data_IF_662150042085
#
_entry.id   IF_662150042085
#
_cell.length_a   1.000
_cell.length_b   1.000
_cell.length_c   1.000
_cell.angle_alpha   90.00
_cell.angle_beta   90.00
_cell.angle_gamma   90.00
#
_symmetry.space_group_name_H-M   'P 1'
#
loop_
_entity.id
_entity.type
_entity.pdbx_description
1 polymer ?
#
# COMPACT_ATOMS: atom_id res chain seq x y z
N UNK A 1 20.09 -38.96 -31.40
CA UNK A 1 20.01 -37.25 -31.39
C UNK A 1 19.66 -36.77 -32.06
N UNK A 2 19.04 -37.29 -33.50
CA UNK A 2 17.97 -36.07 -34.39
C UNK A 2 16.42 -36.13 -33.48
N UNK A 3 16.07 -37.20 -32.38
CA UNK A 3 14.41 -36.93 -31.91
C UNK A 3 14.43 -35.95 -30.52
N UNK A 4 15.97 -36.10 -30.13
CA UNK A 4 16.18 -34.89 -28.92
C UNK A 4 16.35 -33.68 -29.33
N UNK A 5 17.15 -33.30 -30.78
CA UNK A 5 17.55 -31.63 -31.09
C UNK A 5 15.94 -31.27 -31.52
N UNK A 6 15.28 -32.21 -31.98
CA UNK A 6 13.41 -31.83 -32.29
C UNK A 6 12.60 -31.50 -31.28
N UNK A 7 13.11 -32.23 -30.25
CA UNK A 7 12.51 -31.88 -28.46
C UNK A 7 12.79 -30.84 -28.25
N UNK A 8 13.80 -30.53 -27.79
CA UNK A 8 14.58 -29.29 -27.52
C UNK A 8 14.28 -27.84 -28.19
N UNK A 9 14.69 -28.01 -29.89
CA UNK A 9 13.93 -26.98 -31.07
C UNK A 9 12.61 -26.45 -30.63
N UNK A 10 11.50 -27.37 -30.50
CA UNK A 10 10.49 -27.41 -30.15
C UNK A 10 10.10 -26.62 -28.53
N UNK A 11 10.42 -27.02 -27.95
CA UNK A 11 10.40 -26.40 -26.52
C UNK A 11 10.77 -25.16 -26.50
N UNK A 12 12.06 -24.51 -27.21
CA UNK A 12 12.83 -23.70 -27.12
C UNK A 12 11.90 -22.39 -27.57
N UNK A 13 10.90 -23.00 -29.18
CA UNK A 13 10.24 -22.13 -29.71
C UNK A 13 8.78 -22.06 -29.04
N UNK A 14 8.16 -22.89 -28.30
CA UNK A 14 7.30 -22.82 -27.03
C UNK A 14 7.54 -22.01 -26.45
N UNK A 15 8.58 -21.83 -25.90
CA UNK A 15 9.24 -20.81 -24.97
C UNK A 15 9.32 -19.20 -25.46
N UNK A 16 9.81 -19.10 -26.23
CA UNK A 16 9.95 -17.77 -27.11
C UNK A 16 8.59 -17.53 -27.55
N UNK A 17 7.26 -17.76 -27.85
CA UNK A 17 6.31 -17.67 -28.61
C UNK A 17 5.52 -17.22 -27.30
N UNK A 18 5.76 -17.98 -26.48
CA UNK A 18 5.51 -17.90 -24.88
C UNK A 18 5.83 -16.48 -24.73
N UNK A 19 7.03 -16.17 -24.31
CA UNK A 19 7.55 -14.70 -24.16
C UNK A 19 6.99 -13.73 -24.80
N UNK A 20 7.26 -13.74 -26.11
CA UNK A 20 6.53 -12.96 -26.92
C UNK A 20 5.32 -12.41 -26.29
N UNK A 21 4.16 -13.43 -26.28
CA UNK A 21 2.92 -13.75 -26.06
C UNK A 21 2.70 -12.67 -24.78
N UNK A 22 3.29 -12.55 -24.08
CA UNK A 22 3.35 -12.34 -22.19
C UNK A 22 4.29 -10.70 -22.92
N UNK A 23 4.76 -10.61 -23.27
CA UNK A 23 5.77 -8.98 -23.07
C UNK A 23 4.34 -8.32 -24.58
N UNK A 24 3.68 -8.59 -25.28
CA UNK A 24 2.53 -8.13 -26.03
C UNK A 24 1.33 -7.51 -25.01
N UNK A 25 1.06 -8.56 -24.07
CA UNK A 25 0.20 -8.18 -23.20
C UNK A 25 0.63 -7.23 -22.46
N UNK A 26 1.83 -6.60 -21.79
CA UNK A 26 2.46 -6.03 -21.35
C UNK A 26 2.33 -4.40 -21.40
N UNK A 27 2.98 -4.46 -23.18
CA UNK A 27 2.82 -3.29 -23.84
C UNK A 27 1.28 -2.72 -23.96
N UNK A 28 0.62 -3.43 -24.58
CA UNK A 28 -0.76 -3.40 -24.54
C UNK A 28 -1.26 -2.67 -23.22
N UNK A 29 -1.31 -3.33 -22.42
CA UNK A 29 -1.90 -2.70 -20.84
C UNK A 29 -0.92 -1.40 -20.85
N UNK A 30 0.48 -1.67 -20.45
CA UNK A 30 0.97 0.12 -20.35
C UNK A 30 0.24 0.85 -21.25
N UNK A 31 0.21 1.03 -22.90
CA UNK A 31 -0.49 1.86 -23.63
C UNK A 31 -1.96 2.12 -23.36
N UNK A 32 -2.54 1.37 -22.78
CA UNK A 32 -3.77 1.42 -22.27
C UNK A 32 -3.79 2.67 -20.73
N UNK A 33 -2.79 1.59 -20.09
CA UNK A 33 -2.75 2.86 -18.83
C UNK A 33 -2.30 4.39 -19.33
N UNK A 34 -1.66 4.46 -20.37
CA UNK A 34 -0.74 5.85 -20.76
C UNK A 34 -2.50 6.43 -21.36
N UNK A 35 -2.81 5.64 -22.13
CA UNK A 35 -4.17 7.06 -22.56
C UNK A 35 -5.37 7.22 -21.68
N UNK A 36 -5.83 6.25 -20.45
CA UNK A 36 -6.15 6.56 -19.53
C UNK A 36 -5.81 7.63 -18.28
N UNK A 37 -4.49 6.98 -18.06
CA UNK A 37 -3.65 8.32 -17.13
C UNK A 37 -3.75 9.69 -17.55
N UNK A 38 -3.38 10.26 -18.98
CA UNK A 38 -3.34 11.09 -19.33
C UNK A 38 -5.12 11.72 -19.56
N UNK A 39 -5.87 10.96 -20.03
CA UNK A 39 -7.67 11.48 -19.69
C UNK A 39 -8.07 11.73 -18.26
N UNK A 40 -7.47 10.84 -17.10
CA UNK A 40 -8.14 11.29 -16.19
C UNK A 40 -7.14 12.62 -16.11
N UNK A 41 -6.26 13.04 -16.03
CA UNK A 41 -4.95 14.26 -15.46
C UNK A 41 -5.81 15.22 -15.93
N UNK A 42 -6.25 15.30 -17.57
CA UNK A 42 -7.35 16.19 -18.14
C UNK A 42 -8.59 16.55 -17.34
N UNK A 43 -8.87 15.93 -16.49
CA UNK A 43 -10.05 15.88 -16.47
C UNK A 43 -9.88 16.75 -14.98
N UNK A 44 -9.09 16.36 -13.98
CA UNK A 44 -8.56 17.17 -12.90
C UNK A 44 -8.16 19.01 -12.77
N UNK A 45 -9.26 19.61 -12.37
CA UNK A 45 -9.14 21.21 -12.71
C UNK A 45 -7.83 21.71 -11.72
N UNK A 46 -7.33 21.25 -10.75
CA UNK A 46 -6.10 21.46 -9.87
C UNK A 46 -5.38 20.58 -10.02
N UNK A 47 -3.57 20.61 -9.37
CA UNK A 47 -3.17 19.60 -8.95
C UNK A 47 -3.33 19.00 -7.71
N UNK A 48 -3.91 19.60 -7.08
CA UNK A 48 -3.55 19.03 -5.70
C UNK A 48 -5.70 18.13 -5.88
N UNK A 49 -5.76 17.95 -6.27
CA UNK A 49 -7.28 17.04 -7.05
C UNK A 49 -6.79 15.70 -7.23
N UNK A 50 -7.19 14.49 -6.54
CA UNK A 50 -6.96 13.65 -6.81
C UNK A 50 -8.22 12.42 -7.23
N UNK A 51 -7.92 11.31 -8.35
CA UNK A 51 -9.16 10.92 -8.62
C UNK A 51 -9.78 9.74 -7.15
N UNK A 52 -11.21 9.50 -7.18
CA UNK A 52 -11.43 9.11 -5.91
C UNK A 52 -12.49 8.20 -6.88
N UNK A 53 -13.53 8.40 -7.63
CA UNK A 53 -14.11 7.37 -8.24
C UNK A 53 -15.13 8.51 -9.17
N UNK A 54 -16.41 7.68 -10.16
CA UNK A 54 -17.19 8.59 -10.81
C UNK A 54 -18.62 8.51 -10.42
N UNK A 55 -19.16 9.52 -10.86
CA UNK A 55 -20.41 10.05 -10.20
C UNK A 55 -21.69 9.14 -10.97
N UNK A 56 -23.06 9.22 -10.92
CA UNK A 56 -23.62 8.29 -11.87
C UNK A 56 -23.87 9.13 -13.40
N UNK A 57 -23.63 10.47 -12.97
CA UNK A 57 -23.76 11.64 -14.07
C UNK A 57 -22.64 11.65 -15.06
N UNK A 58 -21.17 11.05 -14.75
CA UNK A 58 -20.37 10.39 -15.68
C UNK A 58 -19.19 11.41 -15.32
N UNK A 59 -19.73 12.51 -14.12
CA UNK A 59 -18.31 13.45 -13.75
C UNK A 59 -17.61 12.33 -12.92
N UNK A 60 -16.01 13.08 -12.90
CA UNK A 60 -14.93 12.67 -11.60
C UNK A 60 -15.34 13.28 -10.42
N UNK A 61 -15.14 12.58 -9.51
CA UNK A 61 -15.27 12.61 -7.69
C UNK A 61 -13.94 12.62 -7.36
N UNK A 62 -13.77 13.88 -6.67
CA UNK A 62 -12.32 13.88 -6.28
C UNK A 62 -12.32 14.34 -4.86
N UNK A 63 -10.52 14.12 -4.76
CA UNK A 63 -10.57 14.46 -3.27
C UNK A 63 -9.08 15.01 -2.84
N UNK A 64 -8.73 15.56 -1.89
CA UNK A 64 -7.53 16.09 -1.53
C UNK A 64 -6.13 15.65 -0.99
N UNK A 65 -5.61 15.90 -0.94
CA UNK A 65 -4.11 15.26 -0.43
C UNK A 65 -4.83 14.48 1.01
N UNK A 66 -5.63 15.00 1.66
CA UNK A 66 -5.69 14.22 2.83
C UNK A 66 -6.72 13.05 2.85
N UNK A 67 -7.47 12.51 1.51
CA UNK A 67 -7.87 11.27 1.23
C UNK A 67 -7.06 10.23 1.21
N UNK A 68 -7.65 8.98 2.07
CA UNK A 68 -6.76 7.84 1.82
C UNK A 68 -5.98 7.49 0.29
N UNK A 69 -6.70 7.27 -0.74
CA UNK A 69 -6.00 6.81 -2.03
C UNK A 69 -5.13 8.11 -2.67
N UNK A 70 -5.15 9.06 -2.30
CA UNK A 70 -4.46 10.14 -2.81
C UNK A 70 -3.08 9.95 -3.20
N UNK A 71 -2.29 8.84 -2.66
CA UNK A 71 -0.87 8.19 -3.29
C UNK A 71 -1.11 7.45 -4.43
N UNK A 72 -2.02 6.89 -5.10
CA UNK A 72 -2.38 6.05 -5.62
C UNK A 72 -2.03 6.88 -7.33
N UNK A 73 -2.70 7.70 -7.55
CA UNK A 73 -2.77 7.73 -8.70
C UNK A 73 -1.14 8.40 -9.31
N UNK A 74 -0.64 9.62 -8.56
CA UNK A 74 0.94 9.82 -8.64
C UNK A 74 1.49 8.69 -8.57
N UNK A 75 1.06 7.52 -7.62
CA UNK A 75 1.94 6.10 -7.78
C UNK A 75 1.83 5.68 -9.44
N UNK A 76 1.10 5.44 -9.42
CA UNK A 76 0.54 4.72 -11.35
C UNK A 76 1.27 5.82 -12.09
N UNK A 77 1.36 7.26 -12.14
CA UNK A 77 2.36 7.96 -12.91
C UNK A 77 3.71 7.97 -12.78
N UNK A 78 4.19 7.48 -11.97
CA UNK A 78 5.32 6.79 -11.54
C UNK A 78 5.82 5.51 -12.07
N UNK A 79 5.16 4.96 -12.08
CA UNK A 79 4.98 3.44 -12.72
C UNK A 79 5.15 3.31 -14.57
N UNK A 80 4.46 4.50 -14.72
CA UNK A 80 4.50 4.92 -16.35
C UNK A 80 5.83 5.64 -16.89
N UNK A 81 6.07 6.01 -16.04
CA UNK A 81 7.84 6.72 -16.30
C UNK A 81 8.76 6.11 -16.08
N UNK A 82 8.69 4.38 -15.42
CA UNK A 82 9.33 3.64 -14.92
C UNK A 82 9.68 2.78 -15.95
N UNK A 83 8.65 2.28 -17.23
CA UNK A 83 8.17 1.46 -17.79
C UNK A 83 8.62 2.36 -18.85
N UNK A 84 8.10 3.49 -19.40
CA UNK A 84 8.81 4.00 -20.75
C UNK A 84 9.56 4.87 -20.95
N UNK A 85 9.95 5.33 -19.60
CA UNK A 85 11.09 6.49 -19.39
C UNK A 85 10.91 7.83 -20.26
N UNK A 86 9.39 8.25 -20.55
CA UNK A 86 8.72 9.14 -21.06
C UNK A 86 9.19 10.05 -19.89
N UNK A 87 9.81 11.53 -20.49
CA UNK A 87 9.72 12.49 -19.85
C UNK A 87 8.53 13.07 -19.32
N UNK A 88 7.36 13.19 -20.08
CA UNK A 88 5.78 14.19 -19.50
C UNK A 88 5.53 13.52 -18.42
N UNK A 89 6.08 11.69 -18.59
CA UNK A 89 5.37 11.02 -17.31
C UNK A 89 6.14 11.63 -16.28
N UNK A 90 7.43 11.81 -16.07
CA UNK A 90 8.66 12.54 -14.67
C UNK A 90 7.84 13.67 -14.57
N UNK A 91 7.18 14.58 -15.26
CA UNK A 91 6.79 15.67 -15.63
C UNK A 91 5.53 15.85 -14.63
N UNK A 92 4.77 15.15 -14.66
CA UNK A 92 3.27 14.81 -14.07
C UNK A 92 3.78 14.08 -13.17
N UNK A 93 4.36 12.86 -12.65
CA UNK A 93 4.71 12.26 -11.71
C UNK A 93 4.73 13.53 -10.56
N UNK A 94 5.88 14.12 -10.82
CA UNK A 94 6.33 15.13 -10.00
C UNK A 94 5.19 16.25 -9.11
N UNK A 95 4.66 16.94 -10.35
CA UNK A 95 3.35 17.97 -10.58
C UNK A 95 2.36 17.26 -9.41
N UNK A 96 1.87 15.93 -9.90
CA UNK A 96 0.52 15.24 -8.97
C UNK A 96 1.38 14.42 -7.51
N UNK A 97 2.32 15.00 -7.06
CA UNK A 97 3.05 14.51 -6.13
C UNK A 97 3.57 15.01 -5.04
N UNK A 98 3.81 16.61 -5.58
CA UNK A 98 3.83 17.78 -4.89
C UNK A 98 3.01 17.91 -3.92
N UNK A 99 1.87 17.99 -4.32
CA UNK A 99 0.65 18.20 -2.99
C UNK A 99 0.61 17.33 -1.96
N UNK A 100 1.39 16.33 -2.06
CA UNK A 100 1.75 15.46 -0.73
C UNK A 100 2.42 15.66 0.37
N UNK A 101 3.04 16.95 0.02
CA UNK A 101 3.89 17.49 0.99
C UNK A 101 3.08 18.00 2.47
N UNK A 102 1.92 18.06 2.14
CA UNK A 102 0.92 19.00 2.85
C UNK A 102 0.98 17.74 4.23
N UNK A 103 1.40 16.18 3.62
CA UNK A 103 0.81 15.37 4.60
C UNK A 103 2.38 14.69 5.62
N UNK A 104 3.47 15.39 4.95
CA UNK A 104 4.69 15.51 5.74
C UNK A 104 4.56 15.27 7.66
N UNK A 105 4.30 15.76 7.81
CA UNK A 105 3.48 15.39 9.79
C UNK A 105 2.29 15.82 10.13
N UNK A 106 1.06 15.07 9.40
CA UNK A 106 -0.25 15.05 9.37
C UNK A 106 -0.22 13.45 10.43
N UNK A 107 -0.94 13.88 11.43
CA UNK A 107 -0.74 12.69 12.03
C UNK A 107 -2.49 12.24 12.93
N UNK A 108 -3.17 12.72 11.52
CA UNK A 108 -4.32 12.46 11.63
C UNK A 108 -5.39 11.35 11.01
N UNK A 109 -4.44 10.49 10.64
CA UNK A 109 -4.95 8.88 9.86
C UNK A 109 -3.53 8.30 9.81
N UNK A 110 -4.02 7.04 9.75
CA UNK A 110 -2.95 5.73 9.75
C UNK A 110 -2.60 5.50 8.29
N UNK A 111 -3.00 6.32 7.45
CA UNK A 111 -2.96 6.20 5.69
C UNK A 111 -2.04 6.41 5.26
N UNK A 112 -0.84 6.71 5.92
CA UNK A 112 0.16 7.39 5.04
C UNK A 112 0.89 6.54 4.46
N UNK A 113 0.82 5.28 4.54
CA UNK A 113 1.63 4.79 3.63
C UNK A 113 1.29 5.05 2.48
N UNK A 114 -0.20 4.81 2.02
CA UNK A 114 -1.28 4.75 0.90
C UNK A 114 -0.83 5.96 0.24
N UNK A 115 -1.25 7.29 0.92
CA UNK A 115 -1.19 8.53 0.78
C UNK A 115 0.36 9.22 0.08
N UNK A 116 1.79 8.73 0.86
CA UNK A 116 3.11 9.29 0.73
C UNK A 116 3.80 7.89 0.55
N UNK A 117 3.64 6.66 1.05
CA UNK A 117 4.64 5.74 0.91
C UNK A 117 4.37 4.91 -0.88
N UNK A 118 3.24 5.10 -1.46
CA UNK A 118 3.17 4.49 -2.60
C UNK A 118 4.08 5.78 -3.67
N UNK A 119 3.35 6.93 -3.72
CA UNK A 119 4.36 7.53 -4.93
C UNK A 119 5.93 7.79 -4.40
N UNK A 120 5.95 7.72 -3.05
CA UNK A 120 7.43 8.72 -2.35
C UNK A 120 8.46 7.84 -2.75
N UNK A 121 8.11 6.59 -2.57
CA UNK A 121 9.03 4.97 -2.80
C UNK A 121 9.50 4.90 -4.38
N UNK A 122 8.39 4.97 -5.23
CA UNK A 122 8.79 4.91 -6.65
C UNK A 122 9.60 6.29 -6.75
N UNK A 123 9.33 7.17 -6.50
CA UNK A 123 9.84 9.05 -6.65
C UNK A 123 11.43 8.99 -6.55
N UNK A 124 11.66 8.32 -5.15
CA UNK A 124 12.97 8.09 -4.50
C UNK A 124 14.19 7.51 -5.25
N UNK A 125 13.25 5.87 -5.43
CA UNK A 125 14.03 5.27 -6.01
C UNK A 125 14.10 5.30 -7.51
N UNK A 126 13.85 5.86 -8.22
CA UNK A 126 13.41 6.20 -9.87
C UNK A 126 14.51 7.96 -9.73
N UNK A 127 14.29 9.00 -8.92
CA UNK A 127 15.05 9.83 -8.99
C UNK A 127 16.26 9.96 -8.40
N UNK A 128 16.54 9.54 -7.45
CA UNK A 128 17.69 10.06 -5.81
C UNK A 128 17.12 10.92 -5.09
N UNK A 129 16.05 11.48 -5.77
CA UNK A 129 15.90 12.74 -4.76
C UNK A 129 15.28 12.67 -3.56
N UNK A 130 16.24 13.62 -3.04
CA UNK A 130 16.33 13.41 -1.52
C UNK A 130 15.35 14.20 -0.95
N UNK A 131 14.40 14.68 -1.09
CA UNK A 131 13.34 15.52 -1.00
C UNK A 131 12.08 14.58 -0.61
N UNK A 132 12.17 13.64 -2.01
CA UNK A 132 10.88 12.62 -1.29
C UNK A 132 11.90 11.18 -0.01
N UNK A 133 12.52 11.31 -0.25
CA UNK A 133 13.57 10.67 1.16
C UNK A 133 13.15 10.81 1.84
N UNK A 134 12.60 12.60 2.22
CA UNK A 134 13.28 13.08 3.52
C UNK A 134 11.24 13.35 3.63
N UNK A 135 10.57 13.41 2.42
CA UNK A 135 9.10 13.21 3.05
C UNK A 135 8.54 11.87 3.64
N UNK A 136 9.40 10.45 3.11
CA UNK A 136 8.74 9.20 3.58
C UNK A 136 9.18 9.14 5.04
N UNK A 137 10.95 9.99 5.50
CA UNK A 137 10.97 9.60 6.97
C UNK A 137 10.31 10.55 8.08
N UNK A 138 9.56 12.18 7.25
CA UNK A 138 8.67 12.74 8.14
C UNK A 138 7.26 12.16 8.32
N UNK A 139 6.65 11.44 7.19
CA UNK A 139 5.79 11.12 7.29
C UNK A 139 5.52 9.55 8.24
N UNK A 140 6.71 9.02 8.15
CA UNK A 140 6.75 7.48 9.21
C UNK A 140 6.77 8.21 10.75
N UNK A 141 7.58 9.46 10.83
CA UNK A 141 7.39 10.14 12.40
C UNK A 141 6.36 10.22 12.53
N UNK A 142 4.97 10.98 11.89
CA UNK A 142 4.36 11.11 11.75
C UNK A 142 3.39 10.19 11.99
N UNK A 143 3.15 8.85 11.38
CA UNK A 143 2.90 7.67 11.86
C UNK A 143 2.91 7.25 13.20
N UNK A 144 4.34 6.99 13.25
CA UNK A 144 4.83 6.30 14.76
C UNK A 144 3.91 7.28 16.10
N UNK A 145 3.57 8.17 15.63
CA UNK A 145 2.76 8.89 17.03
C UNK A 145 1.57 8.13 17.01
N UNK A 146 0.80 7.22 16.35
CA UNK A 146 -0.44 6.87 16.55
C UNK A 146 0.18 5.21 17.13
N UNK A 147 0.67 5.25 17.06
CA UNK A 147 1.59 3.91 18.23
C UNK A 147 1.33 4.00 19.61
N UNK A 148 1.01 2.56 20.12
CA UNK A 148 0.78 2.42 21.70
C UNK A 148 1.32 1.26 21.96
N UNK A 149 2.60 1.60 22.93
CA UNK A 149 3.51 0.38 23.33
C UNK A 149 2.80 -0.16 24.19
N UNK A 150 1.35 -0.18 24.89
CA UNK A 150 0.56 -0.58 25.40
C UNK A 150 0.07 -1.91 24.63
N UNK A 151 -0.66 -1.41 23.49
CA UNK A 151 -1.57 -1.80 22.79
C UNK A 151 -0.51 -2.73 21.95
N UNK A 152 0.72 -2.19 21.14
CA UNK A 152 1.37 -2.91 20.27
C UNK A 152 1.29 -2.86 18.28
N UNK A 153 0.28 -1.75 18.56
CA UNK A 153 -0.49 -1.75 17.23
C UNK A 153 -0.36 0.41 16.81
N UNK A 154 -0.45 0.51 15.88
CA UNK A 154 -0.82 1.64 15.33
C UNK A 154 -2.25 1.64 15.19
N UNK A 155 -2.68 2.91 15.82
CA UNK A 155 -4.28 3.11 15.50
C UNK A 155 -4.77 4.02 14.30
N UNK A 156 -5.58 3.17 14.26
CA UNK A 156 -6.07 3.38 12.55
C UNK A 156 -6.95 4.81 12.60
N UNK A 157 -8.15 4.27 13.64
CA UNK A 157 -8.77 6.07 13.15
C UNK A 157 -9.12 6.33 14.79
N UNK A 158 -9.19 8.19 15.08
CA UNK A 158 -9.39 8.65 16.52
C UNK A 158 -10.79 8.03 16.67
N UNK A 159 -11.26 8.67 17.95
CA UNK A 159 -12.13 8.17 18.62
C UNK A 159 -12.65 10.08 18.79
N UNK A 160 -14.44 10.36 18.68
CA UNK A 160 -15.03 11.48 18.91
C UNK A 160 -14.82 11.69 20.10
N UNK A 161 -14.43 12.94 20.73
CA UNK A 161 -13.95 13.68 22.10
C UNK A 161 -12.49 13.06 22.45
N UNK A 162 -11.32 12.58 21.94
CA UNK A 162 -10.26 12.17 22.15
C UNK A 162 -10.00 10.75 23.22
N UNK A 163 -11.49 9.82 23.66
CA UNK A 163 -11.66 8.98 23.93
C UNK A 163 -10.52 8.00 23.75
N UNK A 164 -9.30 7.41 24.58
CA UNK A 164 -8.11 6.30 23.52
C UNK A 164 -9.51 5.11 23.53
N UNK A 165 -10.59 5.26 23.90
CA UNK A 165 -11.65 3.78 23.93
C UNK A 165 -12.50 3.56 22.92
N UNK A 166 -12.65 2.44 21.87
CA UNK A 166 -11.70 1.35 21.82
C UNK A 166 -10.74 1.82 21.11
N UNK A 167 -9.60 0.88 21.41
CA UNK A 167 -8.27 1.78 20.69
C UNK A 167 -8.85 0.57 19.02
N UNK A 168 -8.66 0.75 18.13
CA UNK A 168 -9.39 0.59 17.34
C UNK A 168 -8.26 0.46 16.02
N UNK A 169 -7.94 -0.63 15.53
CA UNK A 169 -7.05 -1.15 14.15
C UNK A 169 -8.20 -2.00 13.18
N UNK A 170 -7.29 -1.57 12.02
CA UNK A 170 -8.17 -2.50 11.09
C UNK A 170 -6.73 -3.37 10.06
N UNK A 171 -7.25 -3.83 9.24
CA UNK A 171 -5.96 -4.70 8.63
C UNK A 171 -5.11 -4.15 7.41
N UNK A 172 -5.85 -2.90 7.46
CA UNK A 172 -5.28 -2.22 5.99
C UNK A 172 -4.21 -1.56 6.14
N UNK A 173 -3.83 -1.24 8.29
CA UNK A 173 -2.60 -0.50 8.44
C UNK A 173 -1.07 -1.75 8.27
N UNK A 174 -1.78 -2.86 7.55
CA UNK A 174 -0.40 -3.53 7.19
C UNK A 174 0.05 -3.20 5.84
N UNK A 175 -0.32 -2.42 5.16
CA UNK A 175 0.05 -1.47 4.00
C UNK A 175 1.45 -0.71 4.59
N UNK A 176 0.72 0.27 5.47
CA UNK A 176 1.25 1.02 5.81
C UNK A 176 3.09 0.75 6.30
N UNK A 177 3.25 -0.32 6.83
CA UNK A 177 4.51 -0.73 7.66
C UNK A 177 5.64 -0.65 6.64
N UNK A 178 5.21 -0.89 5.20
CA UNK A 178 6.25 -0.71 4.06
C UNK A 178 7.01 0.49 4.24
N UNK A 179 6.20 1.64 4.58
CA UNK A 179 7.27 3.18 4.85
C UNK A 179 8.14 3.03 6.38
N UNK A 180 7.49 2.03 6.97
CA UNK A 180 8.44 2.27 8.30
C UNK A 180 9.45 1.31 8.05
N UNK A 181 9.47 -0.02 7.46
CA UNK A 181 10.71 -0.41 6.70
C UNK A 181 11.37 0.21 6.12
N UNK A 182 11.39 1.14 5.25
CA UNK A 182 12.09 1.95 4.66
C UNK A 182 12.40 2.80 4.90
N UNK A 183 11.81 3.74 5.76
CA UNK A 183 12.37 4.64 6.99
C UNK A 183 13.77 4.00 7.73
N UNK A 184 13.41 3.05 8.34
CA UNK A 184 14.44 2.45 8.92
C UNK A 184 16.00 2.09 8.01
N UNK A 185 15.91 1.38 6.83
CA UNK A 185 16.89 1.33 6.05
C UNK A 185 17.14 2.30 5.68
N UNK A 186 16.72 3.98 5.27
CA UNK A 186 17.17 5.30 4.94
C UNK A 186 17.79 5.91 6.26
N UNK A 187 17.47 5.56 7.46
CA UNK A 187 18.08 6.29 8.60
C UNK A 187 18.66 5.44 9.31
N UNK A 188 18.88 3.91 9.68
CA UNK A 188 19.53 2.97 10.82
C UNK A 188 18.77 3.45 11.56
N UNK A 189 17.83 4.12 11.72
CA UNK A 189 16.82 3.68 12.75
C UNK A 189 15.79 2.98 13.30
N UNK A 190 16.19 1.94 14.27
CA UNK A 190 15.50 0.84 14.08
C UNK A 190 14.20 0.69 14.77
N UNK A 191 14.19 1.95 15.49
CA UNK A 191 12.12 2.04 15.91
C UNK A 191 11.24 1.90 14.94
N UNK A 192 11.87 2.07 14.18
CA UNK A 192 10.52 2.26 12.74
C UNK A 192 10.47 0.30 12.16
N UNK A 193 11.36 -0.28 12.25
CA UNK A 193 11.10 -1.74 12.19
C UNK A 193 10.75 -2.52 13.27
N UNK A 194 11.44 -2.25 14.33
CA UNK A 194 10.54 -2.53 16.00
C UNK A 194 9.27 -2.42 15.77
N UNK A 195 8.25 -1.35 15.56
CA UNK A 195 7.56 -0.78 15.74
C UNK A 195 6.80 -1.33 14.68
N UNK A 196 7.10 -1.51 13.37
CA UNK A 196 6.27 -2.31 12.25
C UNK A 196 6.40 -3.77 12.42
N UNK A 197 7.47 -4.59 13.27
CA UNK A 197 7.44 -5.90 13.39
C UNK A 197 6.27 -6.44 14.35
N UNK A 198 6.01 -5.75 15.36
CA UNK A 198 5.21 -5.62 16.93
C UNK A 198 4.08 -5.03 16.18
N UNK A 199 3.92 -4.16 15.20
CA UNK A 199 2.20 -4.15 14.76
C UNK A 199 1.99 -5.38 14.21
N UNK A 200 2.87 -6.00 12.98
CA UNK A 200 2.57 -7.45 12.33
C UNK A 200 2.24 -8.59 13.12
N UNK A 201 3.20 -8.57 13.99
CA UNK A 201 2.56 -9.84 14.97
C UNK A 201 1.49 -9.80 15.94
N UNK A 202 0.87 -8.44 16.34
CA UNK A 202 -0.25 -8.18 17.06
C UNK A 202 -1.15 -8.94 15.72
N UNK A 203 -1.28 -8.08 14.66
CA UNK A 203 -2.10 -8.32 13.03
C UNK A 203 -2.04 -9.85 13.21
N UNK A 204 -0.95 -10.32 13.23
CA UNK A 204 -1.03 -12.00 12.90
C UNK A 204 -1.94 -12.84 13.62
N UNK A 205 -1.88 -12.38 15.16
CA UNK A 205 -2.64 -12.75 16.49
C UNK A 205 -4.14 -12.52 16.28
N UNK A 206 -4.22 -11.51 16.41
CA UNK A 206 -5.70 -11.28 16.51
C UNK A 206 -6.41 -11.15 14.98
N UNK A 207 -6.11 -10.79 14.14
CA UNK A 207 -6.80 -10.30 13.08
C UNK A 207 -7.60 -11.06 12.10
N UNK A 208 -7.17 -12.81 12.07
CA UNK A 208 -7.70 -13.89 11.76
C UNK A 208 -8.20 -14.40 12.49
N UNK A 209 -9.41 -15.08 11.63
CA UNK A 209 -10.15 -16.27 12.10
C UNK A 209 -9.47 -17.60 11.62
N UNK A 210 -10.48 -18.73 12.15
CA UNK A 210 -9.87 -20.12 12.33
C UNK A 210 -9.47 -20.72 10.70
N UNK A 211 -10.57 -19.90 9.94
CA UNK A 211 -10.74 -20.36 8.36
C UNK A 211 -9.78 -19.33 7.59
N UNK A 212 -8.66 -18.71 8.04
CA UNK A 212 -7.98 -17.65 7.42
C UNK A 212 -8.53 -16.52 6.61
N UNK A 213 -9.89 -16.54 6.67
CA UNK A 213 -10.45 -15.55 6.78
C UNK A 213 -10.12 -14.12 7.69
N UNK A 214 -9.84 -12.56 7.00
CA UNK A 214 -9.74 -11.57 8.36
C UNK A 214 -10.67 -11.07 8.66
N UNK A 215 -10.73 -10.37 9.96
CA UNK A 215 -11.49 -9.00 10.17
C UNK A 215 -10.67 -8.27 10.03
N UNK A 216 -11.80 -7.02 9.67
CA UNK A 216 -11.90 -5.79 9.24
C UNK A 216 -11.40 -4.69 10.23
N UNK A 217 -11.72 -4.78 11.41
CA UNK A 217 -11.60 -3.99 12.29
C UNK A 217 -11.25 -5.05 13.66
N UNK A 218 -9.99 -4.99 14.49
CA UNK A 218 -10.16 -5.57 16.02
C UNK A 218 -10.03 -4.07 17.26
N UNK A 219 -10.86 -4.07 17.76
CA UNK A 219 -11.05 -3.56 19.07
C UNK A 219 -10.12 -3.58 20.14
N UNK A 220 -9.48 -3.27 21.47
CA UNK A 220 -8.78 -2.76 21.78
C UNK A 220 -8.99 -2.01 23.13
N UNK A 221 -8.57 -2.22 24.35
CA UNK A 221 -8.55 -1.78 25.36
C UNK A 221 -7.01 -0.93 25.68
N UNK A 222 -7.31 0.27 25.46
CA UNK A 222 -5.88 1.51 25.32
C UNK A 222 -5.09 1.37 26.60
N UNK A 223 -5.85 0.93 28.15
CA UNK A 223 -4.88 0.98 28.81
C UNK A 223 -3.96 -0.55 29.45
N UNK A 224 -4.71 -1.35 29.12
CA UNK A 224 -4.73 -3.18 29.23
C UNK A 224 -3.70 -3.71 27.90
N UNK A 225 -4.38 -3.33 26.53
CA UNK A 225 -3.88 -3.98 25.35
C UNK A 225 -4.99 -5.17 24.54
N UNK A 226 -5.45 -5.31 25.96
CA UNK A 226 -6.40 -6.55 25.67
C UNK A 226 -7.77 -6.42 24.51
N UNK A 227 -8.03 -7.56 23.37
CA UNK A 227 -8.77 -7.61 22.69
C UNK A 227 -10.19 -7.29 23.39
N UNK A 228 -10.68 -5.86 22.81
CA UNK A 228 -12.45 -6.26 23.31
C UNK A 228 -13.11 -6.39 22.80
N UNK A 229 -12.99 -6.89 20.89
CA UNK A 229 -14.15 -7.32 19.81
C UNK A 229 -13.17 -7.37 18.39
N UNK A 230 -13.59 -8.04 18.10
CA UNK A 230 -13.04 -8.30 16.47
C UNK A 230 -14.63 -8.13 15.43
N UNK A 231 -14.53 -7.60 14.68
CA UNK A 231 -15.66 -7.45 13.43
C UNK A 231 -15.70 -7.23 12.08
N UNK A 232 -16.63 -6.99 11.36
CA UNK A 232 -16.47 -6.83 9.94
C UNK A 232 -16.68 -5.15 9.98
N UNK A 233 -16.60 -4.75 9.03
CA UNK A 233 -16.99 -3.32 8.86
C UNK A 233 -16.79 -2.67 7.60
N UNK A 234 -16.04 -3.28 6.77
CA UNK A 234 -16.75 -3.21 4.84
C UNK A 234 -16.89 -4.55 4.85
N UNK A 235 -17.07 -4.99 3.32
CA UNK A 235 -17.72 -6.17 3.14
C UNK A 235 -19.28 -6.24 3.03
N UNK A 236 -19.68 -7.80 3.00
CA UNK A 236 -21.07 -7.77 3.05
C UNK A 236 -21.61 -8.06 3.81
N UNK A 237 -21.15 -8.71 5.35
CA UNK A 237 -21.24 -8.40 6.34
C UNK A 237 -20.43 -8.42 7.82
N UNK A 238 -21.06 -8.74 8.52
CA UNK A 238 -20.05 -8.42 9.84
C UNK A 238 -19.34 -9.80 9.90
N UNK A 239 -20.04 -10.99 9.82
CA UNK A 239 -19.08 -12.27 9.54
C UNK A 239 -18.40 -12.58 8.36
N UNK A 240 -18.82 -11.79 7.23
CA UNK A 240 -18.04 -11.90 6.31
C UNK A 240 -16.61 -11.47 6.07
N UNK A 241 -15.83 -12.23 5.18
CA UNK A 241 -14.36 -11.38 4.89
C UNK A 241 -15.17 -10.55 3.93
N UNK A 242 -13.75 -9.45 3.80
CA UNK A 242 -14.23 -7.89 3.07
C UNK A 242 -12.73 -8.04 2.17
N UNK A 243 -13.10 -8.78 1.07
CA UNK A 243 -11.87 -8.84 0.03
C UNK A 243 -10.80 -8.24 -0.22
N UNK A 244 -11.04 -6.85 -0.38
CA UNK A 244 -9.94 -6.00 -0.21
C UNK A 244 -9.17 -6.36 0.80
N UNK A 245 -9.56 -6.16 2.09
CA UNK A 245 -9.08 -6.48 3.34
C UNK A 245 -8.38 -7.58 4.05
N UNK A 246 -8.50 -8.78 3.15
CA UNK A 246 -8.02 -9.82 3.08
C UNK A 246 -6.91 -9.53 2.44
N UNK A 247 -7.13 -8.54 0.64
CA UNK A 247 -5.76 -8.36 0.21
C UNK A 247 -4.87 -7.65 0.61
N UNK A 248 -5.21 -6.41 1.41
CA UNK A 248 -3.97 -6.14 2.49
C UNK A 248 -3.38 -6.54 3.40
N UNK A 249 -4.11 -8.12 4.24
CA UNK A 249 -3.23 -8.88 4.64
C UNK A 249 -1.98 -9.39 4.46
N UNK A 250 -2.31 -10.07 2.83
CA UNK A 250 -1.73 -10.86 1.74
C UNK A 250 -0.21 -10.31 1.52
N UNK A 251 -0.29 -8.51 1.02
CA UNK A 251 0.05 -7.70 1.05
C UNK A 251 1.00 -7.51 2.07
N UNK A 252 0.60 -7.27 3.34
CA UNK A 252 1.12 -6.97 4.39
C UNK A 252 2.22 -7.91 5.40
N UNK A 253 1.50 -8.89 4.61
CA UNK A 253 2.55 -10.43 5.32
C UNK A 253 3.56 -10.76 4.44
N UNK A 254 3.41 -10.86 2.95
CA UNK A 254 4.35 -10.81 1.99
C UNK A 254 5.27 -9.68 2.51
N UNK A 255 5.28 -8.42 2.21
CA UNK A 255 5.94 -7.69 2.80
C UNK A 255 6.93 -7.99 3.97
N UNK A 256 6.12 -8.31 5.47
CA UNK A 256 6.80 -7.98 6.06
C UNK A 256 7.58 -9.61 6.17
N UNK A 257 7.58 -10.70 5.50
CA UNK A 257 8.61 -11.42 5.13
C UNK A 257 9.76 -11.45 4.43
N UNK A 258 9.15 -10.05 2.88
CA UNK A 258 10.22 -9.77 2.35
C UNK A 258 11.08 -8.96 3.28
N UNK A 259 10.92 -8.42 4.27
CA UNK A 259 11.58 -6.91 5.04
C UNK A 259 12.58 -7.85 6.58
N UNK A 260 12.02 -8.92 6.54
CA UNK A 260 12.48 -9.43 7.86
C UNK A 260 12.91 -11.37 8.09
N UNK A 261 12.74 -11.64 6.42
CA UNK A 261 13.03 -13.25 6.43
C UNK A 261 12.50 -13.78 7.26
N UNK A 262 11.16 -13.83 9.01
CA UNK A 262 10.51 -14.19 9.47
C UNK A 262 9.36 -15.31 8.41
N UNK A 263 9.46 -16.46 9.00
CA UNK A 263 8.69 -17.94 7.77
C UNK A 263 7.28 -17.74 8.43
N UNK A 264 7.04 -17.52 9.60
CA UNK A 264 5.69 -17.20 9.97
C UNK A 264 5.28 -15.94 9.22
N UNK A 265 5.06 -14.51 8.89
CA UNK A 265 4.68 -13.82 7.98
C UNK A 265 4.61 -14.70 6.52
N UNK A 266 5.47 -15.01 5.99
CA UNK A 266 5.05 -15.79 4.58
C UNK A 266 4.35 -17.34 4.99
N UNK A 267 4.32 -17.99 5.82
CA UNK A 267 2.94 -18.66 6.30
C UNK A 267 1.41 -18.11 6.00
N UNK A 268 1.42 -16.99 6.86
CA UNK A 268 0.46 -16.17 7.10
C UNK A 268 -0.38 -15.47 5.58
N UNK A 269 0.83 -15.05 4.51
CA UNK A 269 0.58 -14.38 3.27
C UNK A 269 -0.22 -15.64 2.55
N UNK A 270 0.54 -16.93 2.50
CA UNK A 270 -0.19 -18.21 1.93
C UNK A 270 -1.38 -18.74 2.38
N UNK A 271 -1.49 -18.86 3.77
CA UNK A 271 -2.98 -18.87 4.47
C UNK A 271 -3.85 -18.35 3.77
N UNK A 272 -3.59 -16.62 3.15
CA UNK A 272 -4.36 -15.71 3.32
C UNK A 272 -4.98 -15.69 1.70
N UNK A 273 -3.93 -15.97 0.51
CA UNK A 273 -4.27 -16.45 -0.68
C UNK A 273 -5.31 -17.09 -0.81
#
# INVERSE_FOLDING_TARGET
MKRMLRLALTLCLLASAGHCAAQAIVRKSFARAERQTALLDSLLTAPDLFPASWNPDGTIKTNTARGWISGFFPADIWLLYEYTRDTKWLDMARRRTAPLDALRRYTKTHDLGFMVGCPCHLAYRLTGDDHYKQLLIDASDALLTRFSPTVGLIRSWDNKGGDPNPYRVIIDNMMNLEMLFTASRLTGDKRYHDIAVRHADNTLKNHFRPDNSSFHIVCYDAGTGRVTGQKGGQGHSAASAWSRGQSWGLYGFTMCYRETGDKRYLDRAVKSA
#
